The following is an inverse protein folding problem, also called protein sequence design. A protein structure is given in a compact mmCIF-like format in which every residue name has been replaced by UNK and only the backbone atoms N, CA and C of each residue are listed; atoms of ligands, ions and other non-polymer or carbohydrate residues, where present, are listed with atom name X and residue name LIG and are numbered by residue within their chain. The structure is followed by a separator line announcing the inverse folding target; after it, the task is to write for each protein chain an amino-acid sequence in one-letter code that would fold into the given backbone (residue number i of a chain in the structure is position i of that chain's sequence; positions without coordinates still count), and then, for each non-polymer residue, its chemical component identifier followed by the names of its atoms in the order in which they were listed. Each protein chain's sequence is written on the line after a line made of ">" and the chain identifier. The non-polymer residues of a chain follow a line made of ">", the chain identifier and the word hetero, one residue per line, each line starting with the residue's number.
data_IF_881405382557
#
_entry.id   IF_881405382557
#
_cell.length_a   1.000
_cell.length_b   1.000
_cell.length_c   1.000
_cell.angle_alpha   90.00
_cell.angle_beta   90.00
_cell.angle_gamma   90.00
#
_symmetry.space_group_name_H-M   'P 1'
#
loop_
_entity.id
_entity.type
_entity.pdbx_description
1 polymer ?
#
# COMPACT_ATOMS: atom_id res chain seq x y z
N UNK A 1 24.22 -6.67 -12.07
CA UNK A 1 24.35 -6.32 -10.80
C UNK A 1 24.09 -7.67 -10.40
N UNK A 2 25.08 -7.89 -9.74
CA UNK A 2 24.89 -9.38 -9.74
C UNK A 2 25.65 -9.87 -8.02
N UNK A 3 24.16 -10.06 -7.16
CA UNK A 3 24.58 -10.08 -5.87
C UNK A 3 25.18 -11.45 -5.52
N UNK A 4 26.41 -11.63 -5.59
CA UNK A 4 27.57 -12.74 -5.42
C UNK A 4 27.30 -12.68 -3.61
N UNK A 5 26.50 -13.62 -3.39
CA UNK A 5 26.29 -14.11 -2.04
C UNK A 5 26.65 -15.09 -1.37
N UNK A 6 28.13 -15.03 -1.73
CA UNK A 6 29.46 -16.44 -1.40
C UNK A 6 29.40 -15.84 -0.39
N UNK A 7 29.43 -16.23 0.72
CA UNK A 7 29.95 -16.11 2.40
C UNK A 7 29.09 -15.37 3.33
N UNK A 8 28.31 -14.61 2.85
CA UNK A 8 27.49 -13.94 3.53
C UNK A 8 26.76 -15.00 4.83
N UNK A 9 26.16 -14.35 6.27
CA UNK A 9 25.45 -15.47 7.40
C UNK A 9 24.48 -15.61 6.89
N UNK A 10 23.74 -17.04 7.34
CA UNK A 10 22.64 -17.29 6.55
C UNK A 10 21.00 -16.34 7.61
N UNK A 11 21.44 -15.53 8.62
CA UNK A 11 20.96 -14.64 9.26
C UNK A 11 20.49 -13.58 8.19
N UNK A 12 21.46 -13.09 7.39
CA UNK A 12 21.44 -11.88 6.54
C UNK A 12 20.25 -12.36 5.59
N UNK A 13 20.51 -13.07 5.22
CA UNK A 13 19.79 -13.84 4.15
C UNK A 13 17.90 -14.09 4.23
N UNK A 14 18.03 -14.54 5.62
CA UNK A 14 16.75 -14.26 6.35
C UNK A 14 16.28 -13.16 6.44
N UNK A 15 16.97 -12.18 7.16
CA UNK A 15 15.95 -10.95 7.17
C UNK A 15 15.85 -10.12 5.88
N UNK A 16 16.73 -10.60 5.16
CA UNK A 16 15.98 -9.68 3.33
C UNK A 16 14.88 -10.35 3.22
N UNK A 17 14.53 -11.79 2.87
CA UNK A 17 13.72 -12.51 2.86
C UNK A 17 12.49 -11.85 4.24
N UNK A 18 12.35 -11.67 5.12
CA UNK A 18 11.68 -11.53 6.13
C UNK A 18 11.31 -10.12 5.92
N UNK A 19 12.11 -9.20 5.73
CA UNK A 19 11.78 -8.05 5.13
C UNK A 19 11.18 -7.86 3.43
N UNK A 20 10.90 -8.25 2.55
CA UNK A 20 9.87 -9.11 1.50
C UNK A 20 8.91 -9.41 1.54
N UNK A 21 8.91 -10.25 2.20
CA UNK A 21 7.36 -10.84 2.57
C UNK A 21 6.95 -9.86 3.67
N UNK A 22 7.43 -9.16 4.60
CA UNK A 22 6.56 -8.35 5.32
C UNK A 22 6.08 -7.02 4.29
N UNK A 23 6.97 -6.12 3.27
CA UNK A 23 6.67 -5.63 2.62
C UNK A 23 5.44 -6.03 1.05
N UNK A 24 5.41 -7.00 0.73
CA UNK A 24 4.62 -8.03 -0.14
C UNK A 24 3.46 -8.11 1.03
N UNK A 25 3.15 -8.21 1.98
CA UNK A 25 2.04 -9.00 2.89
C UNK A 25 1.30 -7.16 2.94
N UNK A 26 2.39 -6.31 3.47
CA UNK A 26 1.81 -4.90 3.15
C UNK A 26 1.49 -4.27 2.57
N UNK A 27 1.92 -4.39 1.69
CA UNK A 27 1.47 -3.62 0.13
C UNK A 27 0.17 -4.57 -0.57
N UNK A 28 0.02 -5.62 -0.33
CA UNK A 28 -1.17 -6.18 -0.32
C UNK A 28 -2.79 -5.96 0.41
N UNK A 29 -1.99 -5.21 1.50
CA UNK A 29 -3.03 -4.97 2.24
C UNK A 29 -3.23 -3.46 1.95
N UNK A 30 -2.42 -2.61 1.70
CA UNK A 30 -2.80 -1.22 0.83
C UNK A 30 -4.14 -1.56 -0.27
N UNK A 31 -3.58 -2.31 -1.87
CA UNK A 31 -4.48 -2.46 -2.38
C UNK A 31 -5.67 -3.39 -1.99
N UNK A 32 -5.40 -4.76 -1.18
CA UNK A 32 -6.92 -4.82 -0.64
C UNK A 32 -7.99 -3.45 -0.25
N UNK A 33 -7.04 -2.76 0.46
CA UNK A 33 -7.98 -1.82 1.37
C UNK A 33 -8.55 -0.68 0.27
N UNK A 34 -7.61 -0.21 -0.41
CA UNK A 34 -8.13 0.51 -1.67
C UNK A 34 -9.29 -0.19 -2.44
N UNK A 35 -9.25 -1.76 -2.87
CA UNK A 35 -10.05 -2.10 -3.51
C UNK A 35 -11.63 -2.37 -2.82
N UNK A 36 -11.80 -2.72 -1.63
CA UNK A 36 -12.62 -2.75 -0.56
C UNK A 36 -13.42 -1.06 -0.56
N UNK A 37 -12.58 -0.08 -0.25
CA UNK A 37 -13.06 1.10 -0.46
C UNK A 37 -13.84 1.83 -1.63
N UNK A 38 -13.38 0.84 -2.89
CA UNK A 38 -13.76 1.64 -4.34
C UNK A 38 -15.24 1.11 -4.27
N UNK A 39 -14.95 -0.62 -3.96
CA UNK A 39 -16.66 -0.96 -4.42
C UNK A 39 -17.64 -0.79 -3.48
N UNK A 40 -17.64 -0.63 -1.78
CA UNK A 40 -18.21 -0.36 -0.91
C UNK A 40 -18.74 1.74 -1.10
N UNK A 41 -17.62 2.31 -1.50
CA UNK A 41 -18.27 3.67 -1.92
C UNK A 41 -19.00 3.88 -3.35
N UNK A 42 -18.87 2.52 -4.26
CA UNK A 42 -19.59 2.67 -5.61
C UNK A 42 -18.72 3.58 -6.30
N UNK A 43 -17.33 4.21 -5.99
CA UNK A 43 -17.27 5.31 -6.67
C UNK A 43 -16.23 5.18 -8.27
N UNK A 44 -16.38 3.68 -8.24
CA UNK A 44 -16.34 3.39 -9.61
C UNK A 44 -17.44 3.32 -10.53
N UNK A 45 -18.46 3.06 -9.87
CA UNK A 45 -19.97 2.89 -10.86
C UNK A 45 -20.26 4.19 -10.98
N UNK A 46 -21.33 4.50 -12.47
CA UNK A 46 -21.55 5.35 -12.91
C UNK A 46 -23.02 5.07 -12.23
N UNK A 47 -24.20 6.13 -11.61
CA UNK A 47 -25.22 5.72 -11.33
C UNK A 47 -26.21 5.92 -12.82
N UNK A 48 -27.10 5.24 -12.63
CA UNK A 48 -28.07 5.48 -13.83
C UNK A 48 -28.53 7.12 -14.29
N UNK A 49 -28.84 7.82 -12.82
CA UNK A 49 -29.12 9.22 -12.74
C UNK A 49 -28.00 10.28 -13.10
N UNK A 50 -26.65 9.44 -12.70
CA UNK A 50 -25.39 10.69 -13.50
C UNK A 50 -25.29 10.49 -15.04
N UNK A 51 -25.73 9.82 -15.33
CA UNK A 51 -25.58 9.44 -16.86
C UNK A 51 -25.76 10.42 -17.77
N UNK A 52 -26.53 11.74 -17.30
CA UNK A 52 -27.25 12.78 -18.05
C UNK A 52 -26.08 14.10 -17.88
N UNK A 53 -25.17 14.03 -16.75
CA UNK A 53 -24.31 14.92 -16.09
C UNK A 53 -22.94 14.97 -17.01
N UNK A 54 -22.49 16.28 -17.46
CA UNK A 54 -21.30 16.53 -17.82
C UNK A 54 -20.62 15.17 -17.39
N UNK A 55 -18.97 15.08 -18.14
CA UNK A 55 -17.77 14.10 -18.05
C UNK A 55 -17.27 14.91 -16.84
N UNK A 56 -17.28 15.70 -16.57
CA UNK A 56 -16.71 16.77 -15.37
C UNK A 56 -17.49 16.76 -13.96
N UNK A 57 -18.56 16.87 -14.37
CA UNK A 57 -19.63 16.88 -13.05
C UNK A 57 -19.80 14.87 -12.42
N UNK A 58 -19.54 14.18 -13.42
CA UNK A 58 -19.35 12.47 -13.47
C UNK A 58 -18.38 12.56 -12.57
N UNK A 59 -17.02 12.96 -12.84
CA UNK A 59 -15.85 12.88 -11.97
C UNK A 59 -15.50 13.48 -11.01
N UNK A 60 -16.46 14.89 -10.62
CA UNK A 60 -16.81 15.50 -9.51
C UNK A 60 -17.35 14.30 -8.54
N UNK A 61 -18.44 13.77 -8.84
CA UNK A 61 -19.51 13.27 -8.02
C UNK A 61 -18.55 11.86 -7.89
N UNK A 62 -18.27 11.12 -8.88
CA UNK A 62 -17.24 10.00 -8.21
C UNK A 62 -16.10 10.37 -7.17
N UNK A 63 -15.35 11.16 -7.75
CA UNK A 63 -14.05 12.02 -6.63
C UNK A 63 -14.55 12.36 -5.48
N UNK A 64 -15.78 13.03 -5.27
CA UNK A 64 -16.66 13.02 -3.61
C UNK A 64 -17.10 11.97 -3.15
N UNK A 65 -17.60 10.91 -3.84
CA UNK A 65 -17.79 9.60 -3.26
C UNK A 65 -16.48 8.60 -2.78
N UNK A 66 -15.35 8.92 -3.42
CA UNK A 66 -13.79 8.57 -3.02
C UNK A 66 -13.88 9.58 -1.68
N UNK A 67 -13.72 10.69 -1.95
CA UNK A 67 -13.63 12.05 -0.72
C UNK A 67 -14.47 11.17 0.72
N UNK A 68 -15.32 10.65 0.60
CA UNK A 68 -16.25 10.26 1.82
C UNK A 68 -15.78 9.42 2.62
N UNK A 69 -14.83 8.46 2.24
CA UNK A 69 -13.65 7.53 3.10
C UNK A 69 -13.30 8.31 4.56
N UNK A 70 -12.79 9.78 4.43
CA UNK A 70 -12.24 10.57 4.95
C UNK A 70 -13.27 11.03 6.32
N UNK A 71 -14.16 10.93 5.70
CA UNK A 71 -15.14 11.41 6.41
C UNK A 71 -16.38 10.43 7.40
N UNK A 72 -16.17 9.83 6.27
CA UNK A 72 -17.20 8.47 7.29
C UNK A 72 -16.27 7.85 8.25
N UNK A 73 -17.34 6.91 9.59
CA UNK A 73 -16.46 6.44 10.79
C UNK A 73 -16.41 4.79 10.41
N UNK A 74 -16.83 4.45 9.24
CA UNK A 74 -17.12 2.91 9.00
C UNK A 74 -15.98 2.95 8.59
N UNK A 75 -15.35 3.96 8.00
CA UNK A 75 -13.82 3.08 7.01
C UNK A 75 -12.88 3.49 7.80
N UNK A 76 -13.13 3.94 9.70
CA UNK A 76 -11.80 4.52 10.44
C UNK A 76 -11.23 3.32 10.55
N UNK A 77 -11.40 1.37 10.20
CA UNK A 77 -11.10 0.21 10.94
C UNK A 77 -10.22 0.26 9.11
N UNK A 78 -10.19 0.50 7.99
CA UNK A 78 -9.50 0.07 7.27
C UNK A 78 -8.32 1.69 6.83
N UNK A 79 -8.85 3.10 7.51
CA UNK A 79 -7.70 4.13 7.01
C UNK A 79 -6.45 3.43 8.18
N UNK A 80 -6.83 2.90 9.37
CA UNK A 80 -5.91 2.53 10.27
C UNK A 80 -5.26 1.06 9.43
N UNK A 81 -5.65 0.43 8.67
CA UNK A 81 -5.10 -1.03 8.20
C UNK A 81 -4.41 -0.63 7.08
N UNK A 82 -4.83 0.52 6.21
CA UNK A 82 -3.89 1.09 5.36
C UNK A 82 -2.83 1.65 5.97
N UNK A 83 -3.02 2.75 6.81
CA UNK A 83 -2.17 3.39 7.90
C UNK A 83 -0.58 2.79 8.60
N UNK A 84 -1.25 1.58 8.64
CA UNK A 84 -0.27 0.60 9.41
C UNK A 84 0.43 0.01 8.30
N UNK A 85 -0.37 -0.34 6.58
CA UNK A 85 0.15 -0.98 5.81
C UNK A 85 1.16 -0.29 5.46
N UNK A 86 1.03 1.13 5.24
CA UNK A 86 2.07 1.99 4.88
C UNK A 86 3.55 2.36 5.76
N UNK A 87 3.45 2.69 7.17
CA UNK A 87 4.10 2.32 8.12
C UNK A 87 4.81 1.09 7.98
N UNK A 88 4.50 -0.12 8.07
CA UNK A 88 5.09 -1.50 7.81
C UNK A 88 5.33 -1.31 6.53
N UNK A 89 5.42 -0.62 5.43
CA UNK A 89 6.00 -0.76 3.85
C UNK A 89 7.58 0.18 4.31
N UNK A 90 7.23 1.09 4.90
CA UNK A 90 8.10 2.57 4.89
C UNK A 90 9.59 1.76 6.15
N UNK A 91 8.61 0.78 7.13
CA UNK A 91 9.74 0.63 7.93
C UNK A 91 10.64 -0.68 7.91
N UNK A 92 9.90 -1.69 6.72
CA UNK A 92 11.00 -3.30 5.86
C UNK A 92 11.53 -2.29 4.98
N UNK A 93 11.38 -0.90 4.23
CA UNK A 93 12.18 -0.47 2.96
C UNK A 93 13.12 0.01 3.58
N UNK A 94 13.05 0.85 5.21
CA UNK A 94 14.29 1.24 5.69
C UNK A 94 15.20 0.69 6.14
N UNK A 95 14.69 -0.56 6.81
CA UNK A 95 15.18 -1.56 7.52
C UNK A 95 16.54 -2.41 6.41
N UNK A 96 15.68 -2.50 5.60
CA UNK A 96 16.94 -3.46 4.23
C UNK A 96 17.28 -1.83 3.78
N UNK A 97 17.38 -1.00 3.68
CA UNK A 97 18.47 0.11 3.10
C UNK A 97 19.48 -0.56 4.20
N UNK A 98 19.12 0.02 5.97
CA UNK A 98 20.10 0.20 6.83
C UNK A 98 21.05 -1.29 6.68
N UNK A 99 20.62 -2.55 6.83
CA UNK A 99 21.28 -3.88 6.18
C UNK A 99 22.46 -3.47 5.34
N UNK A 100 21.55 -3.16 4.03
CA UNK A 100 22.45 -2.89 3.09
C UNK A 100 23.67 -2.21 3.04
N UNK A 101 23.51 -0.84 3.68
CA UNK A 101 24.34 0.37 3.84
C UNK A 101 25.24 -0.79 5.06
N UNK A 102 25.06 -0.95 6.28
CA UNK A 102 26.17 -1.60 7.18
C UNK A 102 26.56 -2.67 6.64
N UNK A 103 25.82 -3.53 5.89
CA UNK A 103 26.79 -4.69 5.49
C UNK A 103 27.25 -4.88 3.73
N UNK A 104 26.92 -3.82 3.14
CA UNK A 104 27.55 -3.36 1.87
C UNK A 104 28.52 -2.31 1.91
N UNK A 105 28.80 -1.90 2.94
CA UNK A 105 30.60 -0.86 3.17
C UNK A 105 31.21 -2.11 3.45
N UNK A 106 31.05 -3.24 3.84
CA UNK A 106 31.93 -3.81 4.23
C UNK A 106 32.21 -5.41 3.10
N UNK A 107 31.99 -5.25 1.93
CA UNK A 107 32.40 -6.22 0.42
C UNK A 107 33.42 -5.35 0.20
#
# INVERSE_FOLDING_TARGET
>A
MKLVMEGQPLLVHLAIWTCVAVFLISFVGVLLSIYLILTKTNALATKPDEMRLSYWERAARKSNRAGSIFAQNEFKYLRYLSASAVIGSLGSFGTLLLIIGIFGERS
#
